data_IF_168350540127
#
_entry.id   IF_168350540127
#
_cell.length_a   1.000
_cell.length_b   1.000
_cell.length_c   1.000
_cell.angle_alpha   90.00
_cell.angle_beta   90.00
_cell.angle_gamma   90.00
#
_symmetry.space_group_name_H-M   'P 1'
#
loop_
_entity.id
_entity.type
_entity.pdbx_description
1 polymer ?
#
# COMPACT_ATOMS: atom_id res chain seq x y z
N UNK A 1 -4.70 10.69 28.41
CA UNK A 1 -2.92 9.90 28.21
C UNK A 1 -3.58 8.95 27.39
N UNK A 2 -2.95 9.30 25.79
CA UNK A 2 -2.50 8.36 24.87
C UNK A 2 -1.06 8.28 24.78
N UNK A 3 -1.06 7.11 24.45
CA UNK A 3 0.25 6.20 24.48
C UNK A 3 0.37 5.80 22.57
N UNK A 4 0.94 6.31 22.24
CA UNK A 4 1.54 6.17 20.90
C UNK A 4 2.74 5.22 20.45
N UNK A 5 2.16 3.94 19.57
CA UNK A 5 3.47 3.01 18.96
C UNK A 5 3.49 3.20 17.71
N UNK A 6 4.54 4.25 17.56
CA UNK A 6 4.54 4.67 15.84
C UNK A 6 4.48 3.57 14.91
N UNK A 7 5.24 1.88 15.37
CA UNK A 7 5.31 1.20 13.79
C UNK A 7 3.82 0.82 14.20
N UNK A 8 2.99 1.08 14.42
CA UNK A 8 1.56 0.13 14.45
C UNK A 8 0.34 0.35 13.82
N UNK A 9 0.12 1.90 14.47
CA UNK A 9 -0.62 2.93 14.20
C UNK A 9 -2.14 2.52 15.20
N UNK A 10 -1.79 2.29 16.33
CA UNK A 10 -2.85 1.83 17.42
C UNK A 10 -2.72 2.84 18.17
N UNK A 11 -3.92 3.66 18.58
CA UNK A 11 -4.28 4.45 19.62
C UNK A 11 -5.02 3.74 20.96
N UNK A 12 -4.53 4.40 22.16
CA UNK A 12 -5.10 3.47 23.27
C UNK A 12 -6.47 4.69 24.08
N UNK A 13 -7.27 4.22 24.14
CA UNK A 13 -8.51 5.55 24.38
C UNK A 13 -9.00 4.78 26.20
N UNK A 14 -8.68 5.36 27.15
CA UNK A 14 -9.56 5.09 28.58
C UNK A 14 -10.30 5.67 28.70
N UNK A 15 -11.49 4.82 28.55
CA UNK A 15 -13.14 5.29 28.92
C UNK A 15 -13.34 5.78 30.11
N UNK A 16 -12.70 4.90 31.31
CA UNK A 16 -13.57 5.26 32.78
C UNK A 16 -13.97 6.45 33.52
N UNK A 17 -13.16 8.11 32.88
CA UNK A 17 -13.18 9.21 33.50
C UNK A 17 -14.58 9.50 32.94
N UNK A 18 -14.87 9.71 31.32
CA UNK A 18 -16.29 10.09 30.84
C UNK A 18 -16.11 9.15 29.68
N UNK A 19 -17.28 8.21 29.60
CA UNK A 19 -17.45 7.64 28.17
C UNK A 19 -18.14 8.52 27.41
N UNK A 20 -18.88 9.75 27.29
CA UNK A 20 -19.14 10.42 26.08
C UNK A 20 -17.82 11.53 25.88
N UNK A 21 -17.07 11.53 26.47
CA UNK A 21 -15.98 12.68 26.35
C UNK A 21 -15.03 11.72 25.01
N UNK A 22 -14.74 10.16 26.17
CA UNK A 22 -13.95 9.06 25.36
C UNK A 22 -14.29 9.04 23.75
N UNK A 23 -16.00 8.65 23.69
CA UNK A 23 -16.45 8.54 22.44
C UNK A 23 -16.33 9.90 21.43
N UNK A 24 -16.28 11.17 21.90
CA UNK A 24 -15.72 12.17 21.07
C UNK A 24 -14.51 12.24 20.85
N UNK A 25 -13.57 11.93 21.86
CA UNK A 25 -11.96 12.11 21.31
C UNK A 25 -11.87 10.05 19.79
N UNK A 26 -12.14 9.91 20.19
CA UNK A 26 -12.29 8.74 19.40
C UNK A 26 -13.15 8.88 17.67
N UNK A 27 -13.68 9.67 18.11
CA UNK A 27 -14.53 10.31 16.75
C UNK A 27 -13.79 11.63 15.92
N UNK A 28 -12.76 12.30 17.28
CA UNK A 28 -12.15 13.17 16.32
C UNK A 28 -10.96 12.76 15.77
N UNK A 29 -10.12 11.96 16.39
CA UNK A 29 -9.18 10.82 15.78
C UNK A 29 -9.58 10.36 14.60
N UNK A 30 -10.10 9.73 14.59
CA UNK A 30 -11.07 9.46 13.06
C UNK A 30 -10.96 10.10 12.10
N UNK A 31 -11.27 11.13 12.30
CA UNK A 31 -11.38 12.63 11.45
C UNK A 31 -10.32 12.92 10.63
N UNK A 32 -9.08 13.02 11.90
CA UNK A 32 -7.78 13.43 11.26
C UNK A 32 -7.15 11.64 11.06
N UNK A 33 -7.10 10.66 11.66
CA UNK A 33 -6.71 9.89 10.28
C UNK A 33 -7.44 8.94 10.71
N UNK A 34 -8.20 8.73 9.20
CA UNK A 34 -9.57 7.39 9.03
C UNK A 34 -8.86 6.33 9.33
N UNK A 35 -7.52 5.88 8.74
CA UNK A 35 -6.89 4.36 9.05
C UNK A 35 -6.31 4.15 10.21
N UNK A 36 -6.75 5.04 11.48
CA UNK A 36 -6.34 4.26 12.28
C UNK A 36 -6.75 3.19 13.64
N UNK A 37 -6.36 2.49 13.79
CA UNK A 37 -6.56 1.16 14.84
C UNK A 37 -6.98 2.15 16.45
N UNK A 38 -8.28 1.93 16.63
CA UNK A 38 -8.18 2.12 18.42
C UNK A 38 -9.02 1.21 19.09
N UNK A 39 -8.32 1.39 20.37
CA UNK A 39 -8.67 0.48 21.53
C UNK A 39 -9.43 1.21 22.52
N UNK A 40 -10.44 1.08 22.90
CA UNK A 40 -11.14 1.08 24.32
C UNK A 40 -10.49 0.43 25.09
N UNK A 41 -10.02 0.95 26.42
CA UNK A 41 -9.72 0.88 27.74
C UNK A 41 -11.00 1.06 28.68
N UNK A 42 -11.19 0.13 29.36
CA UNK A 42 -12.08 0.38 30.46
C UNK A 42 -12.30 -0.52 31.99
N UNK A 43 -12.41 0.33 32.72
CA UNK A 43 -12.98 -1.02 34.05
C UNK A 43 -14.20 -1.79 34.21
N UNK A 44 -14.79 -1.24 33.05
CA UNK A 44 -16.68 -1.56 33.43
C UNK A 44 -16.54 -2.52 31.87
N UNK A 45 -17.11 -3.70 32.72
CA UNK A 45 -17.42 -4.45 32.00
C UNK A 45 -18.96 -5.05 31.31
N UNK A 46 -19.70 -3.98 31.25
CA UNK A 46 -21.25 -4.25 30.55
C UNK A 46 -21.13 -4.10 29.47
N UNK A 47 -21.83 -4.76 28.79
CA UNK A 47 -22.14 -4.90 27.32
C UNK A 47 -22.54 -3.65 26.43
N UNK A 48 -23.25 -2.76 27.18
CA UNK A 48 -23.78 -1.66 26.65
C UNK A 48 -22.93 -0.69 25.94
N UNK A 49 -21.66 -0.62 27.16
CA UNK A 49 -20.39 0.41 27.27
C UNK A 49 -19.64 -0.40 26.05
N UNK A 50 -19.32 -1.92 26.03
CA UNK A 50 -18.54 -1.54 25.35
C UNK A 50 -19.32 -1.53 23.43
N UNK A 51 -20.59 -2.08 23.52
CA UNK A 51 -20.86 -2.24 22.39
C UNK A 51 -21.61 -0.65 22.06
N UNK A 52 -21.22 0.03 22.75
CA UNK A 52 -21.16 1.88 22.69
C UNK A 52 -20.39 2.58 22.06
N UNK A 53 -18.91 2.04 22.34
CA UNK A 53 -17.06 2.48 22.68
C UNK A 53 -17.02 1.88 21.39
N UNK A 54 -17.81 0.02 20.63
CA UNK A 54 -17.16 0.04 19.04
C UNK A 54 -18.31 0.67 18.29
N UNK A 55 -19.14 1.07 18.62
CA UNK A 55 -20.20 1.99 17.65
C UNK A 55 -19.40 3.58 17.33
N UNK A 56 -18.79 4.05 18.48
CA UNK A 56 -18.11 5.01 18.42
C UNK A 56 -16.71 5.09 17.45
N UNK A 57 -16.48 4.11 17.02
CA UNK A 57 -15.41 3.68 16.03
C UNK A 57 -13.93 2.50 16.88
N UNK A 58 -14.09 2.62 18.34
CA UNK A 58 -13.03 1.48 18.38
C UNK A 58 -13.31 0.21 17.73
N UNK A 59 -11.82 -0.39 17.24
CA UNK A 59 -11.75 -1.36 16.45
C UNK A 59 -11.42 -2.64 17.20
N UNK A 60 -11.19 -2.59 18.32
CA UNK A 60 -11.45 -3.54 19.87
C UNK A 60 -11.79 -2.68 21.09
N UNK A 61 -11.99 -3.59 22.65
CA UNK A 61 -12.18 -3.21 23.81
C UNK A 61 -11.21 -3.79 24.86
N UNK A 62 -10.89 -3.46 25.41
CA UNK A 62 -9.97 -4.38 26.57
C UNK A 62 -10.55 -4.08 28.01
N UNK A 63 -10.51 -4.81 29.22
CA UNK A 63 -11.36 -4.31 30.56
C UNK A 63 -9.97 -4.09 30.97
N UNK A 64 -9.93 -3.29 31.86
CA UNK A 64 -9.16 -3.01 33.07
C UNK A 64 -9.52 -3.59 34.64
N UNK A 65 -8.43 -4.02 34.98
CA UNK A 65 -7.28 -4.17 34.94
C UNK A 65 -6.57 -4.87 33.75
N UNK A 66 -5.56 -4.36 32.64
CA UNK A 66 -5.11 -4.95 31.34
C UNK A 66 -4.45 -5.88 31.76
N UNK A 67 -5.37 -6.82 30.90
CA UNK A 67 -4.34 -8.19 31.36
C UNK A 67 -3.43 -8.57 29.75
N UNK A 68 -1.97 -8.82 29.93
CA UNK A 68 -1.43 -8.91 29.06
C UNK A 68 -1.73 -10.00 27.49
N UNK A 69 -2.81 -11.14 27.96
CA UNK A 69 -2.95 -11.75 27.38
C UNK A 69 -4.20 -11.09 26.21
N UNK A 70 -5.15 -10.69 27.23
CA UNK A 70 -6.29 -10.21 26.74
C UNK A 70 -5.64 -9.01 25.56
N UNK A 71 -4.62 -7.74 25.72
CA UNK A 71 -4.20 -7.11 24.71
C UNK A 71 -3.28 -7.69 24.08
N UNK A 72 -2.85 -8.28 23.70
CA UNK A 72 -1.85 -9.51 22.75
C UNK A 72 -3.06 -9.64 21.82
N UNK A 73 -3.98 -10.66 22.15
CA UNK A 73 -5.28 -11.02 21.59
C UNK A 73 -5.87 -9.53 20.65
N UNK A 74 -5.73 -8.34 21.56
CA UNK A 74 -6.63 -7.40 20.91
C UNK A 74 -5.94 -6.92 19.44
N UNK A 75 -4.52 -6.32 19.73
CA UNK A 75 -3.84 -6.23 18.77
C UNK A 75 -3.23 -7.17 17.89
N UNK A 76 -3.79 -8.46 18.23
CA UNK A 76 -3.91 -9.45 16.74
C UNK A 76 -4.36 -9.65 16.10
N UNK A 77 -6.05 -9.03 16.80
CA UNK A 77 -7.18 -8.77 16.11
C UNK A 77 -7.41 -8.11 15.41
N UNK A 78 -6.60 -6.78 15.79
CA UNK A 78 -6.30 -5.76 14.88
C UNK A 78 -5.25 -6.09 13.66
N UNK A 79 -4.42 -6.54 14.10
CA UNK A 79 -3.62 -7.18 12.69
C UNK A 79 -3.68 -7.89 11.51
N UNK A 80 -4.77 -9.14 12.43
CA UNK A 80 -5.54 -9.88 11.38
C UNK A 80 -6.41 -9.14 10.83
N UNK A 81 -7.45 -8.11 11.13
CA UNK A 81 -8.11 -7.38 10.75
C UNK A 81 -7.11 -6.65 9.23
N UNK A 82 -6.59 -5.92 9.70
CA UNK A 82 -5.34 -5.23 9.01
C UNK A 82 -5.15 -5.82 7.75
N UNK A 83 -5.06 -7.45 7.82
CA UNK A 83 -3.89 -8.63 7.26
C UNK A 83 -5.38 -9.83 6.89
N UNK A 84 -6.68 -9.03 7.16
CA UNK A 84 -7.59 -9.85 6.40
C UNK A 84 -7.77 -9.81 5.07
N UNK A 85 -7.19 -8.69 4.37
CA UNK A 85 -6.69 -9.00 3.11
C UNK A 85 -5.32 -9.55 3.61
N UNK A 86 -5.01 -10.85 3.63
CA UNK A 86 -3.60 -11.39 3.62
C UNK A 86 -2.81 -11.11 2.41
N UNK A 87 -1.74 -10.49 2.77
CA UNK A 87 -0.65 -9.58 2.09
C UNK A 87 0.39 -10.88 1.75
N UNK A 88 -0.01 -11.69 0.71
CA UNK A 88 0.18 -12.92 0.34
C UNK A 88 1.13 -12.83 -0.41
N UNK A 89 1.02 -11.69 -1.03
CA UNK A 89 1.76 -11.01 -2.57
C UNK A 89 3.49 -10.41 -2.11
N UNK A 90 3.86 -11.09 -2.58
CA UNK A 90 5.90 -9.93 -2.80
C UNK A 90 5.45 -8.92 -3.39
N UNK A 91 5.67 -8.02 -2.79
CA UNK A 91 5.77 -6.62 -3.89
C UNK A 91 6.97 -5.97 -4.12
N UNK A 92 7.88 -6.09 -5.38
CA UNK A 92 8.97 -5.89 -6.25
C UNK A 92 8.94 -4.37 -6.09
N UNK A 93 9.27 -3.57 -5.68
CA UNK A 93 9.48 -1.75 -6.41
C UNK A 93 11.52 -2.31 -7.21
N UNK A 94 11.06 -1.37 -8.02
CA UNK A 94 12.36 -1.27 -9.02
C UNK A 94 12.17 -0.08 -9.15
N UNK A 95 13.49 0.69 -8.97
CA UNK A 95 14.11 1.97 -9.71
C UNK A 95 15.12 1.96 -10.07
N UNK A 96 15.45 2.86 -11.27
CA UNK A 96 16.31 2.81 -11.82
C UNK A 96 17.25 4.40 -11.52
N UNK A 97 18.54 4.16 -11.01
CA UNK A 97 19.88 5.10 -10.71
C UNK A 97 20.11 6.14 -11.62
N UNK A 98 19.45 5.55 -12.76
CA UNK A 98 19.76 6.39 -13.76
C UNK A 98 18.92 6.75 -15.54
N UNK A 99 18.72 7.41 -16.18
CA UNK A 99 18.11 7.07 -17.27
C UNK A 99 18.56 6.13 -18.04
N UNK A 100 18.01 5.02 -18.71
CA UNK A 100 18.35 3.98 -19.55
C UNK A 100 18.86 3.29 -19.02
N UNK A 101 19.13 3.00 -17.62
CA UNK A 101 19.58 1.69 -16.98
C UNK A 101 19.30 0.58 -16.80
N UNK A 102 18.12 0.31 -17.77
CA UNK A 102 17.19 -0.81 -17.58
C UNK A 102 16.16 -0.96 -16.91
N UNK A 103 16.12 -0.14 -15.69
CA UNK A 103 14.82 -0.25 -15.12
C UNK A 103 13.50 -0.72 -14.85
N UNK A 104 12.51 -0.26 -16.55
CA UNK A 104 11.39 -1.25 -16.78
C UNK A 104 11.64 -2.30 -17.53
N UNK A 105 13.14 -2.16 -17.84
CA UNK A 105 13.06 -3.79 -19.04
C UNK A 105 13.20 -4.65 -18.09
N UNK A 106 13.92 -4.07 -16.83
CA UNK A 106 14.17 -5.80 -15.83
C UNK A 106 12.89 -5.57 -15.05
N UNK A 107 12.12 -4.62 -14.65
CA UNK A 107 10.76 -5.13 -14.07
C UNK A 107 10.15 -5.90 -15.02
N UNK A 108 9.52 -5.81 -16.61
CA UNK A 108 8.86 -6.65 -17.54
C UNK A 108 9.67 -8.27 -17.32
N UNK A 109 10.58 -8.18 -17.41
CA UNK A 109 11.44 -9.63 -17.63
C UNK A 109 10.96 -9.96 -15.88
N UNK A 110 11.58 -9.09 -14.77
CA UNK A 110 10.90 -9.70 -13.75
C UNK A 110 9.37 -10.45 -13.69
N UNK A 111 9.06 -10.12 -13.83
CA UNK A 111 7.35 -10.11 -13.68
C UNK A 111 7.13 -11.42 -14.54
N UNK A 112 7.58 -10.92 -16.14
CA UNK A 112 7.45 -12.65 -17.12
C UNK A 112 7.90 -13.82 -16.14
N UNK A 113 9.21 -13.64 -15.52
CA UNK A 113 9.93 -14.54 -14.82
C UNK A 113 9.12 -15.03 -13.54
N UNK A 114 8.92 -14.59 -13.15
CA UNK A 114 8.35 -14.84 -11.67
C UNK A 114 7.13 -15.52 -12.29
N UNK A 115 6.10 -15.40 -13.23
CA UNK A 115 5.30 -15.85 -13.29
C UNK A 115 5.34 -16.70 -14.05
N UNK A 116 6.40 -17.33 -14.76
CA UNK A 116 6.79 -18.75 -15.25
C UNK A 116 7.29 -19.56 -14.33
N UNK A 117 7.86 -19.13 -13.50
CA UNK A 117 8.54 -20.26 -12.47
C UNK A 117 7.63 -20.86 -11.24
N UNK A 118 6.87 -19.83 -11.05
CA UNK A 118 5.33 -20.22 -9.79
C UNK A 118 4.58 -20.14 -10.56
N UNK A 119 3.99 -20.42 -11.78
CA UNK A 119 3.37 -20.55 -12.77
C UNK A 119 1.75 -20.00 -12.09
N UNK A 120 2.09 -19.35 -11.36
CA UNK A 120 0.97 -17.87 -11.11
C UNK A 120 1.14 -16.44 -11.55
N UNK A 121 -0.02 -15.93 -11.98
CA UNK A 121 0.02 -14.36 -12.38
C UNK A 121 1.12 -13.67 -11.74
N UNK A 122 1.57 -12.59 -12.47
CA UNK A 122 2.34 -11.86 -11.62
C UNK A 122 1.72 -9.98 -12.16
N UNK A 123 1.52 -9.51 -11.63
CA UNK A 123 0.88 -7.88 -11.73
C UNK A 123 2.62 -7.68 -12.10
N UNK A 124 2.35 -6.63 -12.90
CA UNK A 124 3.04 -5.28 -13.33
C UNK A 124 2.51 -4.05 -13.00
N UNK A 125 2.83 -3.10 -12.66
CA UNK A 125 2.65 -2.10 -12.38
C UNK A 125 3.24 -0.79 -12.85
N UNK A 126 2.92 -0.05 -13.62
CA UNK A 126 3.90 1.30 -14.02
C UNK A 126 3.68 2.85 -13.77
N UNK A 127 4.54 2.50 -12.89
CA UNK A 127 4.35 4.09 -11.72
C UNK A 127 4.96 5.09 -12.88
N UNK A 128 5.63 4.93 -13.62
CA UNK A 128 5.98 5.91 -14.60
C UNK A 128 5.09 6.49 -15.53
N UNK A 129 4.16 7.41 -15.00
CA UNK A 129 3.16 8.09 -15.24
C UNK A 129 2.82 8.77 -16.52
N UNK A 130 3.84 9.45 -16.74
CA UNK A 130 4.25 10.45 -17.50
C UNK A 130 4.88 10.01 -19.25
N UNK A 131 6.20 9.11 -18.84
CA UNK A 131 6.93 8.27 -19.51
C UNK A 131 6.94 6.82 -19.78
N UNK A 132 6.25 6.17 -18.97
CA UNK A 132 6.55 4.58 -18.65
C UNK A 132 5.99 4.26 -20.30
N UNK A 133 7.21 3.00 -20.24
CA UNK A 133 6.97 2.08 -21.39
C UNK A 133 7.13 0.54 -21.76
N UNK A 134 5.98 0.10 -19.91
CA UNK A 134 6.04 -0.83 -19.80
C UNK A 134 4.87 -1.95 -20.52
N UNK A 135 4.08 -1.37 -21.43
CA UNK A 135 2.88 -1.52 -22.08
C UNK A 135 3.34 -1.62 -23.58
N UNK A 136 4.68 -0.77 -24.10
CA UNK A 136 5.27 -1.01 -25.37
C UNK A 136 6.24 -2.14 -24.88
N UNK A 137 6.84 -2.19 -23.93
CA UNK A 137 7.38 -3.23 -23.93
C UNK A 137 6.94 -5.06 -24.86
N UNK A 138 5.86 -5.03 -24.15
CA UNK A 138 4.97 -5.94 -24.29
C UNK A 138 4.40 -6.27 -25.69
N UNK A 139 4.08 -4.67 -26.71
CA UNK A 139 3.56 -4.66 -27.84
C UNK A 139 2.25 -4.55 -27.61
N UNK A 140 1.48 -3.82 -26.28
CA UNK A 140 0.00 -4.02 -25.99
C UNK A 140 -0.45 -2.55 -26.07
N UNK A 141 -1.80 -2.59 -26.31
CA UNK A 141 -2.48 -1.18 -25.58
C UNK A 141 -3.49 -1.16 -24.59
N UNK A 142 -2.92 -1.11 -24.13
CA UNK A 142 -3.90 -0.98 -22.24
C UNK A 142 -5.25 -0.24 -22.77
N UNK A 143 -6.40 -0.82 -22.69
CA UNK A 143 -7.65 0.35 -22.75
C UNK A 143 -8.13 1.04 -21.74
N UNK A 144 -7.68 0.17 -20.21
CA UNK A 144 -7.64 1.42 -18.92
C UNK A 144 -6.79 1.46 -18.32
N UNK A 145 -6.34 2.29 -17.41
CA UNK A 145 -4.99 2.57 -16.84
C UNK A 145 -5.42 2.60 -15.35
N UNK A 146 -4.11 3.45 -14.81
CA UNK A 146 -4.35 3.79 -12.62
C UNK A 146 -5.12 4.96 -13.06
N UNK A 147 -4.79 5.82 -14.31
CA UNK A 147 -6.03 6.88 -13.79
C UNK A 147 -7.51 6.91 -14.03
N UNK A 148 -7.53 5.66 -14.49
CA UNK A 148 -8.95 4.96 -15.14
C UNK A 148 -9.59 5.09 -13.39
N UNK A 149 -9.09 3.91 -12.51
CA UNK A 149 -9.06 3.89 -11.11
C UNK A 149 -9.54 4.69 -10.46
N UNK A 150 -8.36 5.85 -10.55
CA UNK A 150 -8.48 7.08 -9.42
C UNK A 150 -9.59 7.94 -10.17
N UNK A 151 -9.92 8.07 -11.22
CA UNK A 151 -11.24 8.82 -11.80
C UNK A 151 -12.30 8.74 -11.15
N UNK A 152 -12.86 7.59 -10.17
CA UNK A 152 -14.22 7.78 -9.91
C UNK A 152 -14.16 8.43 -8.43
N UNK A 153 -12.91 8.57 -7.91
CA UNK A 153 -12.93 9.30 -6.52
C UNK A 153 -13.61 8.26 -5.19
N UNK A 154 -13.89 7.03 -5.82
CA UNK A 154 -14.46 5.71 -4.69
C UNK A 154 -13.29 5.01 -4.44
N UNK A 155 -13.96 4.49 -3.52
CA UNK A 155 -13.01 3.34 -3.01
C UNK A 155 -12.40 2.34 -4.53
N UNK A 156 -11.42 2.45 -4.56
CA UNK A 156 -11.11 0.83 -5.78
C UNK A 156 -11.27 -0.20 -5.41
N UNK A 157 -12.15 -1.36 -5.65
CA UNK A 157 -12.69 -2.50 -5.87
C UNK A 157 -11.77 -3.36 -6.47
N UNK A 158 -12.10 -4.64 -6.23
CA UNK A 158 -11.56 -5.83 -7.05
C UNK A 158 -11.56 -5.79 -8.57
N UNK A 159 -13.19 -5.53 -8.71
CA UNK A 159 -13.79 -5.39 -10.35
C UNK A 159 -13.16 -4.21 -11.26
N UNK A 160 -12.90 -3.35 -10.05
CA UNK A 160 -12.32 -2.02 -10.96
C UNK A 160 -10.94 -2.61 -11.49
N UNK A 161 -10.36 -2.51 -10.62
CA UNK A 161 -9.02 -3.73 -10.77
C UNK A 161 -9.02 -4.45 -11.99
N UNK A 162 -9.83 -5.40 -11.76
CA UNK A 162 -9.94 -6.66 -12.68
C UNK A 162 -10.12 -6.08 -13.99
N UNK A 163 -10.49 -5.05 -14.30
CA UNK A 163 -11.22 -3.81 -15.50
C UNK A 163 -10.11 -3.62 -16.26
N UNK A 164 -9.20 -2.84 -15.18
CA UNK A 164 -7.92 -1.64 -15.82
C UNK A 164 -6.84 -2.91 -16.18
N UNK A 165 -6.83 -3.89 -15.16
CA UNK A 165 -5.65 -4.86 -15.98
C UNK A 165 -5.35 -5.57 -17.16
N UNK A 166 -4.54 -5.91 -18.08
CA UNK A 166 -4.12 -5.93 -19.04
C UNK A 166 -4.11 -7.37 -19.15
N UNK A 167 -4.55 -7.95 -19.09
CA UNK A 167 -3.74 -10.19 -19.49
C UNK A 167 -2.97 -10.11 -20.58
N UNK A 168 -1.70 -10.33 -20.00
CA UNK A 168 -0.89 -10.54 -21.28
C UNK A 168 -0.62 -12.43 -21.39
N UNK A 169 -0.50 -12.98 -22.50
CA UNK A 169 -0.04 -14.00 -22.86
C UNK A 169 0.59 -14.66 -22.21
N UNK A 170 2.11 -14.12 -21.23
CA UNK A 170 2.69 -14.66 -20.40
C UNK A 170 3.20 -14.82 -19.19
N UNK A 171 1.30 -14.80 -18.77
CA UNK A 171 0.70 -14.49 -17.31
C UNK A 171 1.27 -13.59 -16.62
N UNK A 172 1.00 -12.65 -16.83
CA UNK A 172 1.20 -10.90 -16.16
C UNK A 172 0.43 -10.30 -17.08
N UNK A 173 0.02 -9.61 -15.69
CA UNK A 173 -1.15 -8.80 -15.42
C UNK A 173 -1.04 -7.18 -15.28
N UNK A 174 -0.93 -6.46 -16.49
CA UNK A 174 -0.25 -5.20 -16.50
C UNK A 174 -1.44 -4.05 -15.86
N UNK A 175 -0.94 -3.32 -15.33
CA UNK A 175 -1.76 -2.04 -15.08
C UNK A 175 -0.89 -0.98 -15.14
N UNK A 176 -0.99 -0.42 -16.51
CA UNK A 176 0.07 0.86 -17.01
C UNK A 176 -0.48 2.05 -16.84
N UNK A 177 0.34 2.61 -16.90
CA UNK A 177 0.76 4.51 -16.81
C UNK A 177 -1.01 4.93 -17.90
N UNK A 178 -1.09 6.45 -17.61
CA UNK A 178 -2.13 6.74 -18.39
C UNK A 178 -2.09 7.04 -19.65
N UNK A 179 -3.25 6.75 -20.71
CA UNK A 179 -2.90 6.64 -21.82
C UNK A 179 -2.64 8.14 -22.51
N UNK A 180 -3.21 8.87 -22.10
CA UNK A 180 -2.49 10.51 -22.37
C UNK A 180 -1.77 11.13 -21.13
N UNK A 181 -1.59 11.79 -21.56
CA UNK A 181 0.16 12.14 -20.52
C UNK A 181 -0.97 13.30 -19.51
N UNK A 182 -2.05 14.32 -20.38
CA UNK A 182 -2.37 14.54 -19.32
C UNK A 182 -3.62 14.44 -18.32
N UNK A 183 -3.55 12.96 -18.26
CA UNK A 183 -4.11 12.25 -17.53
C UNK A 183 -3.33 11.68 -16.17
N UNK A 184 -2.25 12.09 -16.14
CA UNK A 184 -1.32 11.64 -15.24
C UNK A 184 -1.78 12.52 -13.82
N UNK A 185 -2.32 13.57 -14.27
CA UNK A 185 -3.18 14.79 -13.39
C UNK A 185 -4.20 13.67 -11.99
N UNK A 186 -4.57 12.82 -13.05
CA UNK A 186 -5.40 12.21 -12.50
C UNK A 186 -4.98 10.78 -10.98
N UNK A 187 -3.77 9.88 -11.25
CA UNK A 187 -3.18 10.10 -10.58
C UNK A 187 -2.74 10.21 -9.36
N UNK A 188 -3.51 10.06 -7.71
CA UNK A 188 -3.06 10.23 -6.87
C UNK A 188 -2.51 8.64 -5.59
N UNK A 189 -1.46 9.63 -4.67
CA UNK A 189 -0.67 8.40 -3.82
C UNK A 189 -1.82 7.45 -3.19
N UNK A 190 -3.09 8.07 -2.78
CA UNK A 190 -4.06 7.22 -2.11
C UNK A 190 -4.53 5.81 -3.32
N UNK A 191 -4.83 6.49 -4.71
CA UNK A 191 -5.03 5.58 -5.69
C UNK A 191 -4.37 4.64 -6.22
N UNK A 192 -2.63 5.04 -5.41
CA UNK A 192 -1.75 3.90 -5.75
C UNK A 192 -1.87 2.61 -5.00
N UNK A 193 -1.93 3.22 -3.69
CA UNK A 193 -1.90 2.74 -2.16
C UNK A 193 -2.93 1.27 -2.34
N UNK A 194 -4.62 1.74 -2.54
CA UNK A 194 -5.76 1.33 -2.73
C UNK A 194 -5.44 -0.03 -3.91
N UNK A 195 -4.76 0.68 -5.17
CA UNK A 195 -4.63 -0.25 -6.02
C UNK A 195 -3.78 -1.35 -6.20
N UNK A 196 -2.40 -0.90 -5.24
CA UNK A 196 -1.44 -2.14 -4.94
C UNK A 196 -2.19 -2.78 -3.68
N UNK A 197 -3.06 -2.60 -2.86
CA UNK A 197 -3.40 -3.09 -1.95
C UNK A 197 -4.62 -4.68 -2.78
N UNK A 198 -5.46 -4.00 -3.62
CA UNK A 198 -6.41 -4.83 -4.05
C UNK A 198 -5.57 -5.75 -4.86
N UNK A 199 -4.51 -5.31 -5.76
CA UNK A 199 -3.53 -6.42 -6.55
C UNK A 199 -2.87 -7.24 -5.84
N UNK A 200 -2.33 -7.28 -4.39
CA UNK A 200 -1.84 -7.74 -3.50
C UNK A 200 -2.97 -8.49 -3.17
N UNK A 201 -4.05 -8.56 -3.17
CA UNK A 201 -5.15 -9.84 -3.02
C UNK A 201 -5.38 -10.37 -3.81
N UNK A 202 -5.20 -10.37 -4.85
CA UNK A 202 -5.21 -10.64 -6.19
C UNK A 202 -4.13 -11.96 -6.65
N UNK A 203 -2.47 -11.22 -6.94
CA UNK A 203 -1.70 -11.64 -7.39
C UNK A 203 -0.90 -11.93 -5.94
N UNK A 204 -0.14 -13.13 -6.26
CA UNK A 204 1.26 -13.68 -5.08
C UNK A 204 2.39 -12.79 -5.23
N UNK A 205 2.64 -12.26 -6.47
CA UNK A 205 3.45 -10.91 -6.60
C UNK A 205 3.07 -9.70 -7.17
N UNK A 206 3.64 -8.80 -7.47
CA UNK A 206 3.53 -7.83 -7.78
C UNK A 206 4.32 -6.91 -8.20
N UNK A 207 5.32 -6.64 -8.86
CA UNK A 207 6.23 -6.31 -9.66
C UNK A 207 5.43 -4.48 -9.79
N UNK A 208 6.38 -3.43 -9.15
CA UNK A 208 6.33 -2.35 -9.76
C UNK A 208 7.78 -1.45 -10.20
N UNK A 209 6.96 -0.63 -11.19
CA UNK A 209 7.98 0.02 -12.10
C UNK A 209 8.42 1.28 -11.85
N UNK A 210 9.06 2.28 -10.73
CA UNK A 210 9.12 2.85 -10.19
C UNK A 210 9.59 4.32 -11.31
N UNK A 211 9.56 5.13 -10.95
CA UNK A 211 10.06 6.54 -12.21
C UNK A 211 11.15 6.98 -10.79
N UNK A 212 12.07 7.63 -12.32
CA UNK A 212 13.68 8.06 -11.23
C UNK A 212 13.26 9.14 -10.26
N UNK A 213 12.21 10.04 -10.31
CA UNK A 213 11.45 11.06 -9.87
C UNK A 213 11.00 10.68 -8.20
N UNK A 214 11.81 10.78 -7.55
CA UNK A 214 10.95 10.63 -5.98
C UNK A 214 9.94 11.85 -6.11
N UNK A 215 8.58 10.85 -5.78
CA UNK A 215 7.32 11.44 -5.55
C UNK A 215 6.60 10.92 -4.96
N UNK A 216 5.62 11.97 -4.38
CA UNK A 216 4.51 11.20 -3.37
C UNK A 216 3.78 9.66 -4.41
N UNK A 217 3.58 9.51 -5.62
CA UNK A 217 2.99 8.40 -6.31
C UNK A 217 4.21 7.48 -5.65
N UNK A 218 5.85 7.39 -5.93
CA UNK A 218 6.59 6.22 -5.92
C UNK A 218 7.11 6.12 -4.45
N UNK A 219 6.33 7.05 -3.29
CA UNK A 219 6.30 7.16 -1.75
C UNK A 219 5.05 5.91 -1.60
N UNK A 220 3.75 6.08 -1.75
CA UNK A 220 2.69 5.68 -1.69
C UNK A 220 3.35 3.96 -2.21
N UNK A 221 3.80 3.60 -3.51
CA UNK A 221 4.61 1.94 -3.46
C UNK A 221 5.66 1.53 -2.91
N UNK A 222 6.43 2.50 -2.34
CA UNK A 222 7.12 2.23 -1.07
C UNK A 222 6.86 1.60 -0.01
N UNK A 223 6.35 2.42 0.42
CA UNK A 223 5.06 2.03 1.92
C UNK A 223 4.87 0.71 2.33
N UNK A 224 4.67 -0.33 1.74
CA UNK A 224 4.71 -1.84 1.65
C UNK A 224 5.25 -2.61 0.99
N UNK A 225 6.93 -1.90 0.42
CA UNK A 225 7.52 -2.90 -0.51
C UNK A 225 8.50 -3.96 0.31
N UNK A 226 8.44 -5.13 -0.15
CA UNK A 226 8.62 -6.13 0.13
C UNK A 226 10.45 -6.48 -0.06
N UNK A 227 10.18 -5.90 -1.53
CA UNK A 227 11.95 -5.78 -2.04
C UNK A 227 12.08 -4.28 -2.60
N UNK A 228 13.21 -4.00 -2.36
CA UNK A 228 13.13 -2.48 -3.70
C UNK A 228 14.52 -3.07 -4.31
N UNK A 229 14.59 -2.71 -5.67
CA UNK A 229 15.62 -3.11 -6.29
C UNK A 229 15.89 -1.68 -6.79
N UNK A 230 17.28 -1.31 -6.60
CA UNK A 230 18.22 -0.23 -7.32
C UNK A 230 18.89 -0.80 -8.73
N UNK A 231 18.80 -0.35 -9.86
CA UNK A 231 19.29 -0.64 -11.46
C UNK A 231 20.45 0.34 -11.32
N UNK A 232 21.25 -0.28 -11.21
CA UNK A 232 22.55 0.86 -11.40
C UNK A 232 23.60 0.30 -12.78
N UNK A 233 24.18 0.95 -13.17
CA UNK A 233 25.16 0.65 -14.49
C UNK A 233 26.56 0.75 -13.95
N UNK A 234 27.56 0.65 -14.08
CA UNK A 234 28.85 0.56 -13.78
C UNK A 234 29.45 1.92 -14.79
N UNK A 235 28.88 3.25 -14.36
CA UNK A 235 29.63 4.56 -14.42
C UNK A 235 29.37 5.37 -12.69
N UNK A 236 30.78 6.72 -13.09
CA UNK A 236 30.36 6.85 -12.12
C UNK A 236 28.87 7.39 -11.82
N UNK A 237 28.37 8.55 -12.72
CA UNK A 237 26.65 8.85 -12.59
C UNK A 237 25.97 8.14 -12.21
N UNK A 238 26.27 6.86 -12.46
CA UNK A 238 25.11 5.71 -12.10
C UNK A 238 25.62 5.62 -10.92
N UNK A 239 26.38 4.83 -10.38
CA UNK A 239 26.75 4.75 -8.65
C UNK A 239 26.21 6.05 -7.79
N UNK A 240 26.70 7.21 -8.14
CA UNK A 240 26.35 8.08 -7.41
C UNK A 240 24.82 8.30 -7.17
N UNK A 241 24.26 8.38 -8.38
CA UNK A 241 22.27 8.15 -8.27
C UNK A 241 22.27 7.26 -7.64
N UNK A 242 22.74 5.87 -7.45
CA UNK A 242 22.12 5.20 -6.85
C UNK A 242 22.41 5.07 -5.22
N UNK A 243 23.88 5.43 -4.96
CA UNK A 243 23.86 5.56 -3.24
C UNK A 243 23.11 6.72 -2.90
N UNK A 244 22.88 7.88 -3.53
CA UNK A 244 21.83 9.05 -3.33
C UNK A 244 20.14 8.50 -3.09
N UNK A 245 19.85 7.40 -3.95
CA UNK A 245 18.67 6.84 -4.04
C UNK A 245 18.16 6.06 -2.85
N UNK A 246 19.65 5.35 -2.16
CA UNK A 246 19.81 4.53 -1.25
C UNK A 246 19.53 5.20 0.03
N UNK A 247 20.15 6.48 0.29
CA UNK A 247 20.48 7.37 1.52
C UNK A 247 18.67 7.90 1.74
N UNK A 248 18.11 8.08 0.43
CA UNK A 248 16.92 8.16 0.39
C UNK A 248 15.83 7.27 0.95
N UNK A 249 16.09 6.24 0.96
CA UNK A 249 14.79 5.05 1.21
C UNK A 249 15.54 4.23 2.54
N UNK A 250 16.48 4.74 3.30
CA UNK A 250 16.86 4.42 4.28
C UNK A 250 16.25 5.74 5.47
N UNK A 251 16.19 7.07 5.03
CA UNK A 251 15.82 7.75 5.98
C UNK A 251 14.26 7.69 6.09
N UNK A 252 13.40 7.14 5.00
CA UNK A 252 11.80 6.29 5.04
C UNK A 252 11.69 5.30 5.80
N UNK A 253 12.89 4.27 6.64
CA UNK A 253 12.52 3.04 7.03
C UNK A 253 12.21 2.15 5.99
N UNK A 254 12.58 2.37 4.98
CA UNK A 254 12.19 0.90 3.36
C UNK A 254 13.33 0.14 3.53
#
# INVERSE_FOLDING_TARGET
NALVDAALGIVLVNLDNDIEFGKQIVQRILRIVPDISIIGVSARTDPETIISAMRAGCSQFVCAPVDVEDFRNAVERIRSTRLAVPHTSWRICVVGASGGVGGTTLSCNLATELAQLTHQTCALVDLDIEYGDAAFSFDCEPKFSLADLCRTGSPIDRTMVESAVHQLPCNVALLGRPNEVADARLVTPDGVEQALRVLGAMFPHVVVDLPRAYSFLSSAALNDADLIMIIAQLSIPSIRNASRVFDVLLDMGA
#
